data_IF_164430919815
#
_entry.id   IF_164430919815
#
_cell.length_a   1.000
_cell.length_b   1.000
_cell.length_c   1.000
_cell.angle_alpha   90.00
_cell.angle_beta   90.00
_cell.angle_gamma   90.00
#
_symmetry.space_group_name_H-M   'P 1'
#
loop_
_entity.id
_entity.type
_entity.pdbx_description
1 polymer ?
#
# COMPACT_ATOMS: atom_id res chain seq x y z
N UNK A 1 45.70 -44.74 6.06
CA UNK A 1 45.71 -44.00 6.81
C UNK A 1 45.44 -42.45 6.36
N UNK A 2 45.92 -42.24 5.25
CA UNK A 2 45.60 -40.84 5.18
C UNK A 2 43.69 -40.27 4.54
N UNK A 3 42.97 -41.24 3.70
CA UNK A 3 41.60 -41.36 3.38
C UNK A 3 41.12 -40.96 4.83
N UNK A 4 41.08 -42.01 5.82
CA UNK A 4 40.74 -42.08 7.18
C UNK A 4 40.40 -40.35 7.48
N UNK A 5 41.93 -39.53 7.88
CA UNK A 5 42.35 -38.24 8.13
C UNK A 5 41.41 -37.38 7.44
N UNK A 6 41.07 -37.57 6.15
CA UNK A 6 40.07 -36.57 5.32
C UNK A 6 38.85 -36.66 5.47
N UNK A 7 38.16 -37.97 5.80
CA UNK A 7 36.95 -38.26 6.06
C UNK A 7 36.57 -37.75 7.44
N UNK A 8 37.23 -37.55 8.87
CA UNK A 8 36.96 -36.94 10.17
C UNK A 8 37.00 -35.74 9.69
N UNK A 9 38.46 -34.80 8.58
CA UNK A 9 38.22 -33.46 8.56
C UNK A 9 37.02 -32.66 7.86
N UNK A 10 36.45 -33.46 7.18
CA UNK A 10 35.24 -33.39 6.35
C UNK A 10 33.77 -33.63 7.01
N UNK A 11 33.82 -34.55 8.00
CA UNK A 11 32.75 -34.73 8.92
C UNK A 11 32.39 -33.63 9.50
N UNK A 12 33.82 -32.84 10.59
CA UNK A 12 33.77 -32.28 11.61
C UNK A 12 33.95 -30.59 10.74
N UNK A 13 34.28 -30.39 9.54
CA UNK A 13 33.81 -29.09 8.85
C UNK A 13 32.16 -28.95 8.44
N UNK A 14 31.76 -30.32 8.47
CA UNK A 14 30.02 -30.35 7.73
C UNK A 14 29.15 -30.20 9.68
N UNK A 15 29.89 -30.82 10.18
CA UNK A 15 29.47 -30.65 12.03
C UNK A 15 29.37 -28.97 12.26
N UNK A 16 30.74 -28.04 12.14
CA UNK A 16 30.95 -27.08 12.38
C UNK A 16 29.97 -25.99 11.19
N UNK A 17 29.64 -26.46 9.66
CA UNK A 17 29.08 -25.35 9.10
C UNK A 17 27.53 -26.01 9.00
N UNK A 18 27.52 -26.97 9.99
CA UNK A 18 25.74 -27.02 9.94
C UNK A 18 25.63 -26.31 11.85
N UNK A 19 26.07 -26.43 12.73
CA UNK A 19 26.07 -25.84 13.77
C UNK A 19 26.39 -24.06 13.81
N UNK A 20 27.37 -23.79 12.98
CA UNK A 20 26.97 -22.30 12.67
C UNK A 20 25.94 -21.73 11.77
N UNK A 21 25.53 -22.37 10.59
CA UNK A 21 23.99 -22.22 10.01
C UNK A 21 22.87 -22.39 11.20
N UNK A 22 22.61 -23.03 11.83
CA UNK A 22 21.52 -23.30 13.04
C UNK A 22 21.77 -21.74 13.57
N UNK A 23 22.86 -21.64 14.20
CA UNK A 23 22.83 -20.36 14.77
C UNK A 23 22.68 -19.41 14.45
N UNK A 24 23.33 -19.05 12.89
CA UNK A 24 22.81 -17.41 12.06
C UNK A 24 21.28 -17.81 12.03
N UNK A 25 20.85 -18.94 11.95
CA UNK A 25 19.12 -18.71 11.65
C UNK A 25 18.54 -18.03 12.88
N UNK A 26 18.76 -18.83 13.74
CA UNK A 26 18.29 -18.82 14.93
C UNK A 26 18.32 -17.00 15.75
N UNK A 27 19.84 -16.34 15.34
CA UNK A 27 19.74 -15.19 15.39
C UNK A 27 19.04 -14.39 14.86
N UNK A 28 18.97 -14.92 13.27
CA UNK A 28 18.56 -13.80 12.34
C UNK A 28 16.80 -13.93 12.87
N UNK A 29 16.12 -14.75 13.50
CA UNK A 29 14.81 -14.67 13.67
C UNK A 29 14.71 -13.94 15.34
N UNK A 30 15.40 -14.14 16.31
CA UNK A 30 15.38 -13.64 17.28
C UNK A 30 15.62 -11.99 17.54
N UNK A 31 16.59 -11.55 16.38
CA UNK A 31 16.52 -9.90 16.12
C UNK A 31 15.30 -9.54 15.29
N UNK A 32 14.77 -10.41 14.47
CA UNK A 32 14.09 -10.07 13.12
C UNK A 32 12.45 -9.97 14.28
N UNK A 33 12.22 -10.74 15.62
CA UNK A 33 11.45 -10.72 16.09
C UNK A 33 11.16 -9.40 17.51
N UNK A 34 13.00 -9.14 17.86
CA UNK A 34 12.84 -8.19 18.46
C UNK A 34 12.50 -6.98 18.03
N UNK A 35 12.48 -6.55 16.81
CA UNK A 35 13.24 -5.83 16.19
C UNK A 35 11.80 -4.85 15.82
N UNK A 36 10.38 -6.05 15.41
CA UNK A 36 9.28 -6.08 14.87
C UNK A 36 8.65 -5.57 15.84
N UNK A 37 9.18 -5.96 17.64
CA UNK A 37 8.64 -5.10 19.02
C UNK A 37 8.75 -3.99 18.95
N UNK A 38 10.16 -3.58 18.49
CA UNK A 38 10.63 -2.60 18.90
C UNK A 38 9.54 -1.13 17.62
N UNK A 39 9.62 -1.47 16.98
CA UNK A 39 9.10 -1.07 15.98
C UNK A 39 7.35 -0.15 16.33
N UNK A 40 6.52 -1.17 17.34
CA UNK A 40 5.34 -0.52 17.80
C UNK A 40 5.63 0.67 19.34
N UNK A 41 6.78 0.60 19.46
CA UNK A 41 7.35 1.17 21.31
C UNK A 41 7.83 2.37 20.95
N UNK A 42 8.68 2.44 19.45
CA UNK A 42 9.04 4.24 19.53
C UNK A 42 8.36 4.91 18.66
N UNK A 43 8.18 6.18 18.96
CA UNK A 43 8.15 7.64 18.02
C UNK A 43 9.29 7.95 17.11
N UNK A 44 10.44 7.58 17.63
CA UNK A 44 11.78 7.77 16.99
C UNK A 44 12.08 7.41 15.40
N UNK A 45 12.10 8.26 14.39
CA UNK A 45 12.45 8.56 13.43
C UNK A 45 13.86 7.59 12.92
N UNK A 46 14.22 6.52 13.14
CA UNK A 46 15.49 6.10 12.76
C UNK A 46 15.70 5.92 11.08
N UNK A 47 16.58 5.90 10.47
CA UNK A 47 16.74 6.02 9.16
C UNK A 47 17.85 4.70 8.94
N UNK A 48 18.25 3.82 8.05
CA UNK A 48 19.45 3.64 7.62
C UNK A 48 20.40 4.23 7.90
N UNK A 49 22.07 3.51 7.63
CA UNK A 49 22.77 4.71 7.24
C UNK A 49 23.29 4.80 5.50
N UNK A 50 22.86 3.77 4.93
CA UNK A 50 22.54 3.91 3.38
C UNK A 50 21.60 4.23 2.61
N UNK A 51 20.75 4.91 3.47
CA UNK A 51 19.68 5.63 2.47
C UNK A 51 20.21 6.62 1.60
N UNK A 52 20.80 7.16 1.81
CA UNK A 52 21.36 8.25 0.75
C UNK A 52 22.10 8.17 -0.08
N UNK A 53 22.23 6.49 0.13
CA UNK A 53 22.79 6.23 -1.34
C UNK A 53 22.10 5.81 -2.49
N UNK A 54 21.87 6.27 -3.41
CA UNK A 54 21.18 5.94 -4.54
C UNK A 54 21.06 4.94 -5.24
N UNK A 55 22.31 4.12 -5.15
CA UNK A 55 22.49 2.77 -5.80
C UNK A 55 21.79 1.29 -5.06
N UNK A 56 22.25 1.95 -3.61
CA UNK A 56 21.65 1.07 -2.30
C UNK A 56 20.63 0.72 -2.28
N UNK A 57 19.53 1.97 -2.40
CA UNK A 57 18.43 2.91 -2.19
C UNK A 57 17.86 1.80 -2.91
N UNK A 58 18.12 2.34 -4.46
CA UNK A 58 17.35 1.33 -5.68
C UNK A 58 17.48 -0.08 -5.46
N UNK A 59 18.89 -0.84 -5.22
CA UNK A 59 18.83 -1.81 -5.10
C UNK A 59 17.85 -2.89 -4.32
N UNK A 60 17.67 -2.34 -2.54
CA UNK A 60 16.77 -2.71 -1.62
C UNK A 60 15.75 -2.72 -1.95
N UNK A 61 15.13 -1.87 -2.58
CA UNK A 61 13.76 -1.54 -3.15
C UNK A 61 13.49 -2.46 -4.24
N UNK A 62 14.28 -3.02 -4.91
CA UNK A 62 14.20 -3.59 -6.71
C UNK A 62 13.99 -5.16 -5.65
N UNK A 63 15.04 -5.20 -5.10
CA UNK A 63 15.24 -6.80 -4.28
C UNK A 63 14.06 -6.89 -3.49
N UNK A 64 13.54 -6.10 -2.52
CA UNK A 64 12.24 -6.41 -1.54
C UNK A 64 10.89 -6.32 -2.41
N UNK A 65 10.88 -5.51 -3.71
CA UNK A 65 9.68 -5.63 -4.10
C UNK A 65 9.85 -6.97 -4.90
N UNK A 66 10.48 -7.57 -5.39
CA UNK A 66 10.88 -8.82 -6.15
C UNK A 66 10.61 -10.42 -5.08
N UNK A 67 11.10 -10.33 -3.86
CA UNK A 67 10.90 -11.17 -2.63
C UNK A 67 10.07 -11.21 -2.52
N UNK A 68 9.24 -9.88 -2.13
CA UNK A 68 7.96 -9.81 -1.29
C UNK A 68 6.57 -10.51 -2.46
N UNK A 69 6.68 -9.97 -3.99
CA UNK A 69 5.71 -10.85 -5.18
C UNK A 69 6.19 -11.89 -5.22
N UNK A 70 7.96 -12.24 -5.00
CA UNK A 70 7.76 -13.89 -4.85
C UNK A 70 6.89 -14.74 -3.61
N UNK A 71 6.87 -14.24 -2.82
CA UNK A 71 6.21 -14.22 -1.51
C UNK A 71 4.65 -14.47 -1.48
N UNK A 72 4.27 -14.24 -2.72
CA UNK A 72 2.26 -13.96 -2.65
C UNK A 72 1.99 -12.66 -2.34
N UNK A 73 2.85 -11.64 -2.50
CA UNK A 73 1.95 -9.97 -2.24
C UNK A 73 1.99 -9.66 -3.09
N UNK A 74 0.50 -9.23 -3.47
CA UNK A 74 -0.13 -8.84 -4.86
C UNK A 74 0.40 -7.25 -5.09
N UNK A 75 0.98 -7.28 -6.73
CA UNK A 75 1.65 -5.50 -6.75
C UNK A 75 1.13 -4.87 -6.49
N UNK A 76 -0.33 -4.29 -6.23
CA UNK A 76 -0.92 -3.48 -6.25
C UNK A 76 -0.82 -3.20 -4.82
N UNK A 77 -0.96 -3.50 -4.18
CA UNK A 77 -0.59 -3.67 -2.58
C UNK A 77 1.27 -3.12 -2.28
N UNK A 78 2.15 -3.65 -2.61
CA UNK A 78 3.84 -3.28 -3.01
C UNK A 78 3.86 -1.72 -3.70
N UNK A 79 2.82 -1.52 -4.48
CA UNK A 79 3.07 -0.12 -5.59
C UNK A 79 2.68 1.12 -4.53
N UNK A 80 1.21 0.72 -3.79
CA UNK A 80 0.53 1.43 -2.72
C UNK A 80 1.90 1.61 -1.50
N UNK A 81 2.57 0.44 -0.99
CA UNK A 81 3.22 0.41 -0.14
C UNK A 81 4.79 1.44 -0.28
N UNK A 82 5.43 1.06 -1.55
CA UNK A 82 6.52 1.93 -1.81
C UNK A 82 6.45 3.09 -1.99
N UNK A 83 5.17 3.35 -2.65
CA UNK A 83 4.77 4.59 -3.19
C UNK A 83 4.15 6.01 -1.65
N UNK A 84 3.87 5.44 -0.82
CA UNK A 84 3.82 6.07 0.52
C UNK A 84 4.76 5.93 0.99
N UNK A 85 5.20 7.36 1.18
CA UNK A 85 6.54 8.35 1.77
C UNK A 85 6.34 7.77 2.86
N UNK A 86 5.37 8.17 3.77
CA UNK A 86 4.88 8.15 5.33
C UNK A 86 5.37 6.69 5.62
N UNK A 87 4.32 5.35 5.12
CA UNK A 87 4.70 4.02 5.83
C UNK A 87 6.26 3.68 5.39
N UNK A 88 6.84 3.89 4.19
CA UNK A 88 7.82 3.50 3.84
C UNK A 88 9.07 3.81 4.31
N UNK A 89 8.85 5.75 5.14
CA UNK A 89 9.77 6.43 6.17
C UNK A 89 9.47 5.92 7.64
N UNK A 90 8.55 5.64 7.89
CA UNK A 90 8.12 5.31 9.55
C UNK A 90 8.15 3.33 9.73
N UNK A 91 7.54 2.84 8.82
CA UNK A 91 7.82 1.19 8.80
C UNK A 91 8.94 0.46 8.54
N UNK A 92 8.98 0.77 6.82
CA UNK A 92 10.04 -0.03 6.50
C UNK A 92 11.45 0.46 6.52
N UNK A 93 11.91 1.54 6.54
CA UNK A 93 13.05 2.24 6.58
C UNK A 93 13.35 2.02 7.96
N UNK A 94 12.36 2.76 9.22
CA UNK A 94 13.06 2.51 10.47
C UNK A 94 13.33 0.98 10.97
N UNK A 95 12.52 0.01 10.43
CA UNK A 95 12.46 -1.21 10.89
C UNK A 95 13.78 -1.98 10.07
N UNK A 96 14.25 -1.43 9.11
CA UNK A 96 15.40 -1.57 8.51
C UNK A 96 16.63 -0.93 9.53
N UNK A 97 16.93 0.01 9.84
CA UNK A 97 17.43 0.62 10.77
C UNK A 97 17.85 -0.19 12.18
N UNK A 98 16.56 -0.40 12.48
CA UNK A 98 17.01 -1.19 13.41
C UNK A 98 17.58 -2.56 13.18
N UNK A 99 17.58 -3.26 12.29
CA UNK A 99 18.20 -4.46 11.66
C UNK A 99 19.40 -4.21 11.64
N UNK A 100 20.05 -3.15 11.21
CA UNK A 100 21.11 -2.40 10.68
C UNK A 100 21.29 -2.43 12.23
N UNK A 101 21.21 -1.84 12.78
CA UNK A 101 21.86 -1.70 14.47
C UNK A 101 22.15 -2.34 15.07
N UNK A 102 21.53 -3.95 15.00
CA UNK A 102 21.26 -5.34 15.27
C UNK A 102 22.82 -5.83 14.46
N UNK A 103 23.32 -4.98 13.98
CA UNK A 103 24.33 -5.79 12.65
C UNK A 103 24.23 -6.57 11.87
N UNK A 104 22.75 -6.64 11.15
CA UNK A 104 22.30 -7.48 10.17
C UNK A 104 22.69 -7.22 8.96
N UNK A 105 23.12 -8.02 8.04
CA UNK A 105 23.67 -7.63 6.72
C UNK A 105 22.62 -7.28 5.76
N UNK A 106 23.45 -6.01 5.08
CA UNK A 106 22.37 -5.83 3.94
C UNK A 106 21.30 -6.81 3.13
N UNK A 107 21.58 -8.41 2.55
CA UNK A 107 21.42 -9.36 2.47
C UNK A 107 20.33 -9.72 3.33
N UNK A 108 20.34 -9.93 4.67
CA UNK A 108 19.68 -10.39 5.57
C UNK A 108 18.51 -8.94 6.11
N UNK A 109 19.05 -7.95 5.81
CA UNK A 109 17.78 -6.60 6.08
C UNK A 109 16.82 -6.77 5.05
N UNK A 110 17.24 -7.07 3.14
CA UNK A 110 16.15 -7.15 2.38
C UNK A 110 15.24 -8.41 2.44
N UNK A 111 15.66 -9.73 3.18
CA UNK A 111 14.74 -10.90 3.45
C UNK A 111 13.84 -10.32 4.43
N UNK A 112 14.66 -10.20 5.94
CA UNK A 112 13.51 -9.61 6.79
C UNK A 112 12.68 -8.11 6.03
N UNK A 113 12.57 -7.56 5.78
CA UNK A 113 11.89 -6.46 4.99
C UNK A 113 10.76 -7.28 3.73
N UNK A 114 10.96 -7.62 3.52
CA UNK A 114 9.95 -9.19 2.32
C UNK A 114 9.16 -9.76 3.51
N UNK A 115 9.77 -10.10 4.16
CA UNK A 115 9.32 -11.15 5.32
C UNK A 115 8.10 -10.30 6.26
N UNK A 116 8.20 -9.05 6.25
CA UNK A 116 7.43 -8.02 7.29
C UNK A 116 6.21 -7.74 6.54
N UNK A 117 6.93 -7.48 5.38
CA UNK A 117 5.93 -7.00 4.21
C UNK A 117 4.52 -8.27 4.05
N UNK A 118 4.89 -9.36 3.72
CA UNK A 118 4.34 -10.58 4.04
C UNK A 118 3.01 -10.72 4.83
N UNK A 119 4.08 -10.37 5.99
CA UNK A 119 3.20 -10.66 7.37
C UNK A 119 2.14 -9.28 7.44
N UNK A 120 2.22 -8.36 7.58
CA UNK A 120 1.47 -7.09 7.08
C UNK A 120 0.40 -7.35 6.44
N UNK A 121 0.79 -7.89 5.13
CA UNK A 121 -0.73 -8.26 3.83
C UNK A 121 -1.05 -9.88 4.79
N UNK A 122 -0.84 -10.40 5.26
CA UNK A 122 -1.77 -11.57 5.60
C UNK A 122 -2.56 -11.32 6.87
N UNK A 123 -1.76 -10.36 7.92
CA UNK A 123 -2.54 -9.97 8.61
C UNK A 123 -3.64 -8.74 8.52
N UNK A 124 -3.84 -8.67 7.02
CA UNK A 124 -4.91 -7.34 6.87
C UNK A 124 -4.25 -6.29 6.98
N UNK A 125 -3.37 -6.11 7.22
CA UNK A 125 -2.57 -4.46 7.83
C UNK A 125 -3.31 -3.81 6.68
N UNK A 126 -4.49 -2.87 6.69
CA UNK A 126 -4.93 -1.61 5.95
C UNK A 126 -3.62 -0.76 5.78
N UNK A 127 -2.72 -0.73 4.90
CA UNK A 127 -1.94 0.42 4.97
C UNK A 127 -2.31 1.53 5.14
N UNK A 128 -2.06 3.00 5.66
CA UNK A 128 -2.72 3.85 6.23
C UNK A 128 -3.10 4.57 5.01
N UNK A 129 -4.47 5.13 4.27
CA UNK A 129 -4.18 5.76 2.64
C UNK A 129 -3.04 6.46 3.04
N UNK A 130 -2.29 6.53 1.94
CA UNK A 130 -0.94 7.18 2.31
C UNK A 130 -1.16 8.81 1.65
N UNK A 131 -1.99 9.39 1.92
CA UNK A 131 -2.42 10.80 1.64
C UNK A 131 -3.15 11.37 2.54
N UNK A 132 -2.12 12.04 3.45
CA UNK A 132 -3.01 13.22 4.92
C UNK A 132 -4.17 13.65 4.51
N UNK A 133 -4.59 13.99 3.37
CA UNK A 133 -5.84 14.86 2.99
C UNK A 133 -7.07 13.22 2.93
N UNK A 134 -6.24 11.93 2.46
CA UNK A 134 -7.14 11.15 2.49
C UNK A 134 -7.76 10.60 3.64
N UNK A 135 -7.06 10.85 4.76
CA UNK A 135 -6.86 10.72 5.89
C UNK A 135 -8.08 11.78 6.97
N UNK A 136 -7.82 13.37 6.44
CA UNK A 136 -9.27 14.19 6.63
C UNK A 136 -10.43 14.10 6.05
N UNK A 137 -10.41 13.24 4.56
CA UNK A 137 -11.34 13.47 3.91
C UNK A 137 -12.27 11.63 4.63
N UNK A 138 -11.39 10.97 5.12
CA UNK A 138 -11.97 9.94 5.64
C UNK A 138 -12.86 10.38 6.88
N UNK A 139 -12.03 10.64 8.08
CA UNK A 139 -12.25 11.47 9.13
C UNK A 139 -13.87 12.23 9.24
N UNK A 140 -13.86 13.06 7.78
CA UNK A 140 -14.72 14.02 7.47
C UNK A 140 -15.82 13.21 7.39
N UNK A 141 -15.85 11.88 6.21
CA UNK A 141 -17.12 11.71 5.76
C UNK A 141 -17.16 10.50 7.41
N UNK A 142 -16.70 10.50 8.19
CA UNK A 142 -17.39 9.33 9.49
C UNK A 142 -18.01 9.91 10.34
N UNK A 143 -18.11 11.96 9.94
CA UNK A 143 -19.41 12.65 10.83
C UNK A 143 -20.37 12.90 9.88
N UNK A 144 -20.33 12.15 8.13
CA UNK A 144 -21.31 12.81 7.30
C UNK A 144 -22.24 11.49 6.92
N UNK A 145 -21.51 10.37 7.07
CA UNK A 145 -22.39 8.82 6.49
C UNK A 145 -22.74 8.19 7.84
N UNK A 146 -24.14 7.75 7.67
CA UNK A 146 -24.81 7.25 9.07
C UNK A 146 -25.24 5.91 8.62
N UNK A 147 -25.22 5.45 7.21
CA UNK A 147 -25.73 4.47 6.93
C UNK A 147 -24.75 3.90 5.39
N UNK A 148 -24.95 2.68 4.87
CA UNK A 148 -24.58 1.71 4.42
C UNK A 148 -25.62 2.73 2.92
N UNK A 149 -26.69 3.19 2.69
CA UNK A 149 -27.37 3.73 1.86
C UNK A 149 -26.28 5.54 1.12
N UNK A 150 -26.20 5.97 2.15
CA UNK A 150 -25.23 7.15 1.94
C UNK A 150 -24.00 6.96 1.80
N UNK A 151 -23.44 5.72 1.81
CA UNK A 151 -22.64 5.13 1.71
C UNK A 151 -22.44 4.84 0.09
N UNK A 152 -22.94 4.02 -0.41
CA UNK A 152 -23.37 4.26 -1.74
C UNK A 152 -23.50 4.99 -2.47
N UNK A 153 -24.28 6.31 -2.08
CA UNK A 153 -24.44 7.60 -2.63
C UNK A 153 -23.54 8.57 -3.08
N UNK A 154 -22.18 8.58 -2.15
CA UNK A 154 -20.99 8.73 -2.01
C UNK A 154 -20.29 8.10 -2.54
N UNK A 155 -19.99 7.10 -2.58
CA UNK A 155 -18.85 6.22 -3.24
C UNK A 155 -18.90 6.28 -5.07
N UNK A 156 -20.61 6.26 -5.34
CA UNK A 156 -21.40 6.50 -6.59
C UNK A 156 -20.70 7.80 -7.18
N UNK A 157 -21.38 8.97 -6.53
CA UNK A 157 -20.68 10.35 -6.78
C UNK A 157 -19.31 10.36 -7.06
N UNK A 158 -18.19 9.66 -6.07
CA UNK A 158 -17.06 10.33 -6.17
C UNK A 158 -16.36 9.71 -7.55
N UNK A 159 -16.50 8.24 -7.55
CA UNK A 159 -16.58 7.41 -8.86
C UNK A 159 -16.66 8.29 -10.04
N UNK A 160 -18.04 8.72 -10.57
CA UNK A 160 -18.41 9.77 -11.45
C UNK A 160 -17.64 11.03 -11.55
N UNK A 161 -16.85 11.82 -10.16
CA UNK A 161 -16.58 12.90 -10.92
C UNK A 161 -15.55 12.21 -10.55
N UNK A 162 -14.81 11.52 -10.56
CA UNK A 162 -13.47 11.03 -11.22
C UNK A 162 -13.16 10.78 -12.80
N UNK A 163 -14.60 9.85 -13.00
CA UNK A 163 -14.53 9.41 -14.37
C UNK A 163 -14.86 10.68 -15.49
N UNK A 164 -15.53 11.74 -14.69
CA UNK A 164 -15.63 12.93 -15.29
C UNK A 164 -14.46 13.87 -15.41
N UNK A 165 -13.36 14.09 -14.57
CA UNK A 165 -12.15 14.64 -14.53
C UNK A 165 -11.31 14.52 -15.73
N UNK A 166 -11.32 12.54 -15.75
CA UNK A 166 -10.77 12.17 -16.84
C UNK A 166 -10.69 12.12 -18.70
N UNK A 167 -12.39 12.04 -18.14
CA UNK A 167 -13.04 12.45 -19.12
C UNK A 167 -12.44 13.96 -19.98
N UNK A 168 -12.70 15.02 -19.13
CA UNK A 168 -12.17 16.24 -19.31
C UNK A 168 -10.24 16.39 -19.83
N UNK A 169 -9.60 15.55 -18.90
CA UNK A 169 -8.02 15.31 -19.02
C UNK A 169 -7.81 14.88 -20.62
N UNK A 170 -8.86 13.76 -20.80
CA UNK A 170 -8.60 13.25 -22.61
C UNK A 170 -8.94 13.57 -23.83
N UNK A 171 -9.97 14.78 -23.44
CA UNK A 171 -11.04 15.38 -24.86
C UNK A 171 -9.85 15.46 -25.54
N UNK A 172 -9.02 16.43 -25.43
CA UNK A 172 -7.84 16.70 -26.79
C UNK A 172 -6.81 16.22 -26.67
N UNK A 173 -6.48 15.01 -26.12
CA UNK A 173 -5.68 14.18 -26.80
C UNK A 173 -5.56 12.50 -27.50
N UNK A 174 -5.02 12.76 -28.45
CA UNK A 174 -5.00 11.88 -29.39
C UNK A 174 -4.35 10.35 -29.05
N UNK A 175 -3.92 10.33 -27.54
CA UNK A 175 -2.82 9.56 -27.44
C UNK A 175 -3.54 9.09 -25.73
N UNK A 176 -4.74 9.49 -25.64
CA UNK A 176 -5.52 9.08 -24.22
C UNK A 176 -6.08 7.67 -24.19
N UNK A 177 -5.62 7.02 -23.13
CA UNK A 177 -6.10 5.83 -22.77
C UNK A 177 -7.18 5.62 -21.86
N UNK A 178 -7.95 4.78 -21.79
CA UNK A 178 -9.11 4.84 -21.33
C UNK A 178 -8.81 4.36 -20.13
N UNK A 179 -10.30 4.65 -19.06
CA UNK A 179 -10.42 5.08 -17.63
C UNK A 179 -9.96 3.79 -16.53
N UNK A 180 -10.34 2.71 -17.47
CA UNK A 180 -9.98 1.76 -17.01
C UNK A 180 -8.73 0.60 -17.25
N UNK A 181 -8.33 1.80 -18.29
CA UNK A 181 -6.70 1.09 -18.61
C UNK A 181 -6.01 1.85 -17.80
N UNK A 182 -6.17 3.20 -17.56
CA UNK A 182 -5.12 4.16 -16.26
C UNK A 182 -5.18 3.48 -15.08
N UNK A 183 -6.80 3.42 -14.37
CA UNK A 183 -6.60 3.47 -12.89
C UNK A 183 -7.16 2.14 -12.64
N UNK A 184 -7.46 1.58 -13.44
CA UNK A 184 -8.10 0.07 -12.81
C UNK A 184 -7.35 -0.81 -11.91
N UNK A 185 -6.11 -0.46 -12.27
CA UNK A 185 -5.15 -1.30 -11.26
C UNK A 185 -5.69 -0.82 -9.67
N UNK A 186 -5.68 0.67 -9.58
CA UNK A 186 -6.06 1.33 -8.49
C UNK A 186 -7.35 0.58 -7.98
N UNK A 187 -8.32 -0.15 -8.73
CA UNK A 187 -9.62 -0.23 -8.21
C UNK A 187 -9.55 -1.84 -7.65
N UNK A 188 -10.10 -2.10 -6.13
CA UNK A 188 -10.41 -3.22 -5.97
C UNK A 188 -10.91 -4.46 -6.77
N UNK A 189 -11.18 -5.93 -6.45
CA UNK A 189 -11.92 -6.37 -7.00
C UNK A 189 -13.78 -6.05 -6.55
N UNK A 190 -13.87 -5.43 -5.42
CA UNK A 190 -14.70 -5.54 -4.80
C UNK A 190 -15.64 -4.24 -5.24
N UNK A 191 -14.87 -3.54 -4.97
CA UNK A 191 -15.01 -1.96 -5.90
C UNK A 191 -15.32 -2.21 -7.15
N UNK A 192 -14.63 -2.43 -7.92
CA UNK A 192 -14.67 -2.99 -9.94
C UNK A 192 -16.22 -3.52 -9.66
N UNK A 193 -16.59 -4.65 -8.74
CA UNK A 193 -18.10 -5.43 -8.99
C UNK A 193 -19.26 -3.87 -8.60
N UNK A 194 -18.82 -3.21 -7.53
CA UNK A 194 -19.84 -2.10 -7.41
C UNK A 194 -19.87 -1.45 -8.78
N UNK A 195 -19.25 -0.27 -9.48
CA UNK A 195 -18.71 0.60 -10.45
C UNK A 195 -19.25 -0.18 -11.15
N UNK A 196 -19.16 -1.62 -11.88
CA UNK A 196 -19.98 -2.29 -13.13
C UNK A 196 -21.58 -1.97 -13.49
N UNK A 197 -21.98 -1.75 -12.04
CA UNK A 197 -23.15 -1.48 -11.97
C UNK A 197 -23.86 0.01 -12.29
N UNK A 198 -22.89 0.41 -12.25
CA UNK A 198 -23.15 2.50 -12.49
C UNK A 198 -22.69 2.45 -13.83
N UNK A 199 -24.26 2.51 -14.60
CA UNK A 199 -23.82 3.30 -16.17
C UNK A 199 -23.32 5.05 -16.22
N UNK A 200 -21.79 5.10 -16.93
CA UNK A 200 -21.26 6.14 -17.10
C UNK A 200 -21.80 6.50 -18.35
N UNK A 201 -22.32 6.09 -19.13
CA UNK A 201 -22.47 6.45 -20.59
C UNK A 201 -23.96 7.27 -20.17
N UNK A 202 -24.73 7.37 -19.16
CA UNK A 202 -25.82 8.05 -18.79
C UNK A 202 -25.92 9.18 -18.12
N UNK A 203 -25.08 9.98 -17.99
CA UNK A 203 -24.96 10.66 -17.11
C UNK A 203 -25.67 11.90 -16.95
N UNK A 204 -26.44 11.86 -17.52
CA UNK A 204 -27.90 12.80 -17.41
C UNK A 204 -29.18 11.81 -17.17
N UNK A 205 -29.30 10.58 -16.78
CA UNK A 205 -30.55 9.35 -15.78
C UNK A 205 -29.80 9.58 -14.49
N UNK A 206 -28.08 10.08 -14.17
CA UNK A 206 -27.64 9.44 -13.31
C UNK A 206 -27.79 11.03 -12.25
N UNK A 207 -27.48 12.47 -13.04
CA UNK A 207 -28.57 13.54 -12.70
C UNK A 207 -29.79 13.57 -11.99
N UNK A 208 -30.55 13.04 -12.83
CA UNK A 208 -32.11 12.94 -12.26
C UNK A 208 -32.43 11.96 -11.24
N UNK A 209 -31.43 10.95 -10.98
CA UNK A 209 -31.64 10.51 -10.18
C UNK A 209 -30.98 11.04 -8.41
N UNK A 210 -30.23 11.53 -9.08
CA UNK A 210 -29.17 11.66 -7.87
C UNK A 210 -29.98 12.04 -6.40
N UNK A 211 -31.31 12.40 -6.45
CA UNK A 211 -31.65 13.31 -5.00
C UNK A 211 -32.52 13.52 -4.70
N UNK A 212 -33.34 12.04 -4.39
CA UNK A 212 -34.53 11.97 -3.83
C UNK A 212 -33.98 11.36 -2.20
N UNK A 213 -34.13 12.78 -1.30
CA UNK A 213 -34.18 12.39 0.56
C UNK A 213 -33.09 11.81 1.04
N UNK A 214 -31.86 12.33 0.42
CA UNK A 214 -30.45 11.22 1.42
C UNK A 214 -30.38 12.07 2.27
N UNK A 215 -29.38 11.52 3.16
CA UNK A 215 -29.26 12.87 4.49
C UNK A 215 -28.16 13.27 4.38
N UNK A 216 -27.24 12.89 3.52
CA UNK A 216 -25.95 13.60 3.27
C UNK A 216 -25.85 14.87 2.00
N UNK A 217 -25.24 15.73 1.94
CA UNK A 217 -24.55 16.52 1.31
C UNK A 217 -23.66 16.57 0.42
N UNK A 218 -23.95 15.86 -1.04
CA UNK A 218 -22.35 15.09 -1.77
C UNK A 218 -21.89 16.30 -2.66
N UNK A 219 -22.23 17.20 -2.51
CA UNK A 219 -22.11 18.24 -2.99
C UNK A 219 -20.86 18.88 -2.17
N UNK A 220 -20.86 19.31 -1.05
CA UNK A 220 -20.49 19.53 -0.11
C UNK A 220 -19.27 18.62 0.19
N UNK A 221 -19.64 17.28 0.02
CA UNK A 221 -18.44 16.35 0.22
C UNK A 221 -17.66 16.11 -1.00
N UNK A 222 -18.22 16.61 -2.22
CA UNK A 222 -16.85 16.48 -3.37
C UNK A 222 -16.40 18.02 -3.57
N UNK A 223 -17.40 19.08 -2.94
CA UNK A 223 -16.04 20.04 -3.14
C UNK A 223 -14.99 20.23 -1.21
N UNK A 224 -15.12 19.54 -0.54
CA UNK A 224 -14.88 19.18 0.71
C UNK A 224 -13.01 18.32 0.24
N UNK A 225 -13.66 17.55 -1.05
CA UNK A 225 -12.40 16.75 -1.25
C UNK A 225 -11.57 17.33 -2.28
N UNK A 226 -12.39 18.39 -3.12
CA UNK A 226 -11.57 19.18 -4.10
C UNK A 226 -10.70 20.17 -3.53
N UNK A 227 -11.21 20.56 -2.34
CA UNK A 227 -10.32 21.45 -1.51
C UNK A 227 -8.79 21.50 -1.35
N UNK A 228 -8.57 20.07 -1.35
CA UNK A 228 -7.32 18.79 -0.79
C UNK A 228 -6.44 19.08 -2.32
N UNK A 229 -6.93 19.48 -3.23
CA UNK A 229 -5.94 19.64 -4.89
C UNK A 229 -5.56 20.91 -5.10
N UNK A 230 -4.18 20.76 -5.51
CA UNK A 230 -3.75 22.24 -5.76
C UNK A 230 -3.89 22.60 -7.36
N UNK A 231 -4.70 22.79 -7.63
CA UNK A 231 -5.44 23.19 -8.94
C UNK A 231 -4.56 21.33 -10.20
N UNK A 232 -4.85 20.25 -9.32
CA UNK A 232 -4.21 19.46 -10.41
C UNK A 232 -5.27 18.49 -10.79
N UNK A 233 -5.90 18.32 -12.04
CA UNK A 233 -7.18 17.70 -11.80
C UNK A 233 -6.79 16.36 -11.66
N UNK A 234 -5.17 15.61 -11.91
CA UNK A 234 -5.23 14.42 -11.49
C UNK A 234 -4.73 14.08 -10.09
N UNK A 235 -4.77 15.33 -9.37
CA UNK A 235 -4.72 14.59 -7.33
C UNK A 235 -5.96 14.26 -7.15
N UNK A 236 -7.08 15.63 -7.57
CA UNK A 236 -8.53 15.59 -7.45
C UNK A 236 -9.11 14.47 -7.82
N UNK A 237 -9.02 13.66 -8.74
CA UNK A 237 -9.35 12.22 -9.21
C UNK A 237 -8.88 11.26 -8.44
N UNK A 238 -7.56 11.38 -8.12
CA UNK A 238 -6.96 9.63 -7.41
C UNK A 238 -7.63 9.76 -6.40
N UNK A 239 -7.69 11.16 -5.34
CA UNK A 239 -8.33 11.56 -4.12
C UNK A 239 -9.90 11.08 -3.93
N UNK A 240 -10.72 11.29 -5.04
CA UNK A 240 -11.79 10.94 -5.19
C UNK A 240 -12.65 9.70 -5.33
N UNK A 241 -11.71 8.83 -6.27
CA UNK A 241 -10.94 7.19 -6.51
C UNK A 241 -10.90 6.77 -5.35
N UNK A 242 -9.94 7.15 -4.41
CA UNK A 242 -9.51 6.53 -3.40
C UNK A 242 -10.23 6.30 -2.51
N UNK A 243 -10.92 7.42 -1.75
CA UNK A 243 -12.41 7.36 -1.25
C UNK A 243 -13.53 6.98 -0.93
N UNK A 244 -13.95 6.92 -2.92
CA UNK A 244 -14.86 6.03 -3.18
C UNK A 244 -14.15 4.49 -2.71
N UNK A 245 -12.83 3.82 -3.21
CA UNK A 245 -12.78 2.41 -2.73
C UNK A 245 -12.87 2.34 -1.42
N UNK A 246 -12.43 2.98 -0.85
CA UNK A 246 -12.38 3.17 1.07
C UNK A 246 -13.38 3.04 1.33
N UNK A 247 -14.44 3.54 0.99
CA UNK A 247 -15.95 3.78 1.32
C UNK A 247 -16.97 2.64 1.14
N UNK A 248 -16.94 1.72 -0.19
CA UNK A 248 -16.66 0.75 -0.66
C UNK A 248 -16.57 -0.81 0.33
N UNK A 249 -15.15 -1.00 0.81
CA UNK A 249 -14.18 -1.59 1.53
C UNK A 249 -14.70 -1.59 2.65
N UNK A 250 -15.01 -0.44 3.34
CA UNK A 250 -15.46 0.13 4.65
C UNK A 250 -16.97 -0.33 5.03
N UNK A 251 -18.12 -0.38 4.19
CA UNK A 251 -19.12 -0.76 4.27
C UNK A 251 -19.71 -1.44 3.62
N UNK A 252 -18.75 -2.40 2.95
CA UNK A 252 -18.63 -3.89 2.51
C UNK A 252 -20.02 -3.67 1.42
N UNK A 253 -20.25 -1.86 0.52
CA UNK A 253 -21.13 -2.19 -0.35
C UNK A 253 -21.10 -3.27 -1.48
N UNK A 254 -22.44 -3.27 -1.81
CA UNK A 254 -22.42 -4.37 -3.10
C UNK A 254 -23.52 -3.83 -4.13
#
# INVERSE_FOLDING_TARGET
>A
MEIIGLLILAWLGYVILGGYNKAKTRRYHAVVSRAKRTLDETNELYRPTWINNDNKRNEFIGVVRSLSSKQGVPGNYLDHLFNNEAFNRMVLMKFTAILEQNKMSFTDQKMAVSELIQDLWKDGVEMPPSNSNLQQIVSFLDTKIFNSFDGSAVAARLYLDANFIHAVETFNNPSAVSFEEKYGHTISSEAKAFFDKIDVTNGAQYMELNYQTHGVNLTEISRYISSFSNNKSSEELILKLLTAEHLIETWKLR
#
